data_IF_429148396511
#
_entry.id   IF_429148396511
#
_cell.length_a   1.000
_cell.length_b   1.000
_cell.length_c   1.000
_cell.angle_alpha   90.00
_cell.angle_beta   90.00
_cell.angle_gamma   90.00
#
_symmetry.space_group_name_H-M   'P 1'
#
loop_
_entity.id
_entity.type
_entity.pdbx_description
1 polymer ?
#
# COMPACT_ATOMS: atom_id res chain seq x y z
N UNK A 1 29.66 19.69 -3.72
CA UNK A 1 29.24 19.34 -2.33
C UNK A 1 28.60 19.71 -1.12
N UNK A 2 27.19 20.00 -1.21
CA UNK A 2 26.29 20.62 -0.39
C UNK A 2 26.44 19.78 1.29
N UNK A 3 27.34 20.24 1.85
CA UNK A 3 27.45 19.24 3.06
C UNK A 3 26.38 19.56 3.88
N UNK A 4 24.79 19.12 3.82
CA UNK A 4 23.63 19.43 4.90
C UNK A 4 24.28 19.45 6.47
N UNK A 5 23.96 20.07 7.07
CA UNK A 5 24.34 20.47 8.65
C UNK A 5 23.69 19.19 8.89
N UNK A 6 24.82 18.39 9.71
CA UNK A 6 24.04 17.05 10.28
C UNK A 6 23.68 17.92 11.55
N UNK A 7 21.60 17.40 11.68
CA UNK A 7 20.87 17.52 12.50
C UNK A 7 21.71 17.44 13.99
N UNK A 8 21.90 18.56 15.02
CA UNK A 8 22.68 18.64 15.97
C UNK A 8 21.03 17.73 17.40
N UNK A 9 22.23 17.00 17.53
CA UNK A 9 21.60 16.25 18.82
C UNK A 9 20.84 17.32 20.06
N UNK A 10 19.95 17.55 20.52
CA UNK A 10 19.52 18.11 21.94
C UNK A 10 20.64 17.58 22.98
N UNK A 11 21.33 18.70 23.78
CA UNK A 11 22.53 18.17 24.65
C UNK A 11 22.15 17.01 25.43
N UNK A 12 20.55 16.76 25.68
CA UNK A 12 20.48 15.50 26.94
C UNK A 12 19.83 14.27 25.76
N UNK A 13 19.77 14.19 24.52
CA UNK A 13 20.10 12.89 23.79
C UNK A 13 20.76 12.15 23.86
N UNK A 14 19.54 10.98 23.89
CA UNK A 14 21.09 9.83 23.99
C UNK A 14 20.07 8.33 23.47
N UNK A 15 20.66 7.37 22.97
CA UNK A 15 20.44 6.26 22.59
C UNK A 15 19.25 5.78 23.37
N UNK A 16 17.88 5.63 22.79
CA UNK A 16 16.45 4.80 23.51
C UNK A 16 16.29 6.04 24.07
N UNK A 17 16.38 7.26 23.83
CA UNK A 17 15.62 8.64 25.02
C UNK A 17 15.50 9.62 23.45
N UNK A 18 15.86 9.24 22.08
CA UNK A 18 15.36 10.38 20.93
C UNK A 18 14.02 10.80 21.37
N UNK A 19 13.60 12.21 20.92
CA UNK A 19 12.34 12.78 20.92
C UNK A 19 12.28 12.63 19.42
N UNK A 20 10.50 13.02 19.80
CA UNK A 20 9.73 12.82 18.17
C UNK A 20 10.56 13.45 17.45
N UNK A 21 10.70 15.01 17.52
CA UNK A 21 11.26 15.89 16.11
C UNK A 21 12.48 15.33 15.57
N UNK A 22 13.80 15.24 17.05
CA UNK A 22 14.84 14.25 16.61
C UNK A 22 15.14 13.31 15.58
N UNK A 23 14.14 12.40 15.88
CA UNK A 23 13.91 10.87 15.11
C UNK A 23 13.33 11.44 13.68
N UNK A 24 11.83 12.35 13.52
CA UNK A 24 11.50 12.60 12.08
C UNK A 24 12.83 13.30 11.74
N UNK A 25 13.52 14.38 12.00
CA UNK A 25 14.58 15.03 11.28
C UNK A 25 15.19 13.96 10.62
N UNK A 26 15.38 13.04 11.41
CA UNK A 26 16.76 12.18 10.97
C UNK A 26 16.45 10.97 9.87
N UNK A 27 15.33 10.70 9.82
CA UNK A 27 14.19 9.99 9.12
C UNK A 27 14.07 10.47 7.76
N UNK A 28 13.50 11.99 7.55
CA UNK A 28 13.66 13.14 6.42
C UNK A 28 14.93 12.91 6.17
N UNK A 29 16.20 13.00 6.92
CA UNK A 29 17.45 13.08 6.21
C UNK A 29 18.13 11.87 5.12
N UNK A 30 17.72 11.12 5.97
CA UNK A 30 17.71 9.63 5.36
C UNK A 30 16.88 9.18 4.06
N UNK A 31 15.67 9.63 3.88
CA UNK A 31 15.16 9.51 2.96
C UNK A 31 15.39 10.82 1.72
N UNK A 32 15.62 12.22 2.31
CA UNK A 32 16.49 12.99 1.19
C UNK A 32 17.89 12.72 0.70
N UNK A 33 18.99 12.12 1.31
CA UNK A 33 19.93 11.51 0.86
C UNK A 33 19.37 10.24 -0.26
N UNK A 34 18.45 9.26 0.12
CA UNK A 34 18.15 8.45 -0.79
C UNK A 34 17.70 9.23 -2.09
N UNK A 35 16.65 10.18 -2.16
CA UNK A 35 15.93 11.01 -2.97
C UNK A 35 17.03 11.14 -4.14
N UNK A 36 18.45 12.11 -3.56
CA UNK A 36 19.06 12.13 -4.19
C UNK A 36 20.14 11.64 -4.90
N UNK A 37 20.42 9.87 -4.32
CA UNK A 37 20.64 9.06 -4.85
C UNK A 37 20.03 8.65 -6.58
N UNK A 38 18.85 8.96 -6.32
CA UNK A 38 17.91 8.48 -7.64
C UNK A 38 17.91 9.71 -8.35
N UNK A 39 18.28 11.02 -7.91
CA UNK A 39 18.26 11.91 -9.30
C UNK A 39 19.90 11.89 -9.49
N UNK A 40 20.84 11.78 -9.00
CA UNK A 40 22.19 11.70 -9.37
C UNK A 40 22.52 10.05 -10.11
N UNK A 41 22.06 9.42 -9.74
CA UNK A 41 22.25 8.12 -10.40
C UNK A 41 21.24 8.10 -11.82
N UNK A 42 21.69 7.56 -12.95
CA UNK A 42 20.95 7.79 -13.74
C UNK A 42 20.13 6.32 -13.87
N UNK A 43 19.58 5.25 -12.48
CA UNK A 43 18.73 4.35 -12.52
C UNK A 43 17.71 4.72 -12.13
N UNK A 44 16.42 4.55 -12.03
CA UNK A 44 15.21 4.75 -12.15
C UNK A 44 14.51 4.32 -10.68
N UNK A 45 15.19 2.70 -10.11
CA UNK A 45 15.22 2.36 -9.21
C UNK A 45 16.24 2.03 -8.32
N UNK A 46 16.14 1.94 -6.72
CA UNK A 46 17.08 1.44 -5.78
C UNK A 46 17.05 0.29 -6.27
N UNK A 47 18.47 -0.32 -5.95
CA UNK A 47 19.22 -1.68 -6.01
C UNK A 47 19.06 -2.61 -4.32
N UNK A 48 18.84 -3.54 -4.67
CA UNK A 48 18.38 -4.56 -3.34
C UNK A 48 19.29 -3.54 -2.36
N UNK A 49 20.29 -3.49 -2.09
CA UNK A 49 21.24 -3.31 -1.00
C UNK A 49 21.01 -2.08 -0.51
N UNK A 50 20.95 -0.94 -1.31
CA UNK A 50 20.61 0.23 -1.16
C UNK A 50 18.79 0.34 -0.52
N UNK A 51 18.09 -0.50 -0.59
CA UNK A 51 16.60 -1.09 0.03
C UNK A 51 17.11 -0.78 1.22
N UNK A 52 17.74 -2.13 1.26
CA UNK A 52 18.28 -2.82 2.85
C UNK A 52 18.97 -1.95 4.18
N UNK A 53 19.84 -0.98 3.12
CA UNK A 53 20.77 0.36 3.99
C UNK A 53 20.08 1.28 4.47
N UNK A 54 18.99 1.78 3.63
CA UNK A 54 17.81 2.76 3.90
C UNK A 54 16.98 2.48 5.11
N UNK A 55 16.37 1.23 4.72
CA UNK A 55 15.37 0.49 5.72
C UNK A 55 15.98 0.03 6.84
N UNK A 56 17.36 -0.20 7.09
CA UNK A 56 17.40 -0.47 8.20
C UNK A 56 18.29 0.74 9.27
N UNK A 57 18.54 1.75 8.47
CA UNK A 57 18.80 3.09 9.10
C UNK A 57 17.84 3.68 9.82
N UNK A 58 16.58 3.81 9.13
CA UNK A 58 15.29 3.99 9.83
C UNK A 58 14.75 3.20 10.48
N UNK A 59 14.76 2.24 11.14
CA UNK A 59 14.71 0.94 11.89
C UNK A 59 15.46 1.28 13.51
N UNK A 60 16.84 1.67 12.51
CA UNK A 60 17.64 2.02 14.06
C UNK A 60 17.21 3.21 14.64
N UNK A 61 16.79 4.62 13.76
CA UNK A 61 16.55 5.41 14.48
C UNK A 61 15.56 5.42 15.45
N UNK A 62 14.23 4.63 14.66
CA UNK A 62 12.77 4.28 15.37
C UNK A 62 13.33 3.14 16.58
N UNK A 63 14.17 2.51 16.68
CA UNK A 63 14.91 2.05 17.97
C UNK A 63 15.45 2.99 19.16
N UNK A 64 16.31 3.86 18.41
CA UNK A 64 16.63 4.69 19.28
C UNK A 64 15.52 5.64 20.18
N UNK A 65 14.40 5.48 20.12
CA UNK A 65 13.40 6.57 20.18
C UNK A 65 13.16 6.39 21.53
N UNK A 66 12.45 7.44 22.20
CA UNK A 66 11.89 7.48 23.64
C UNK A 66 10.70 6.67 24.16
N UNK A 67 10.73 5.92 24.87
CA UNK A 67 9.99 4.45 25.08
C UNK A 67 8.24 5.10 24.35
N UNK A 68 7.64 6.06 24.44
CA UNK A 68 6.67 6.55 24.55
C UNK A 68 6.24 6.49 22.57
N UNK A 69 7.28 6.43 22.03
CA UNK A 69 7.12 6.38 20.75
C UNK A 69 7.48 5.17 20.34
N UNK A 70 7.62 4.20 20.77
CA UNK A 70 7.88 2.90 20.52
C UNK A 70 6.81 1.75 21.22
N UNK A 71 6.24 1.91 22.31
CA UNK A 71 5.15 1.35 22.64
C UNK A 71 3.90 2.19 22.73
N UNK A 72 2.71 1.77 22.89
CA UNK A 72 1.10 2.76 23.42
C UNK A 72 1.36 2.54 24.53
N UNK A 73 1.64 1.53 24.97
CA UNK A 73 1.33 1.68 26.62
C UNK A 73 2.31 2.32 27.46
N UNK A 74 3.53 2.78 26.89
CA UNK A 74 4.22 4.06 27.35
C UNK A 74 3.86 5.62 27.29
N UNK A 75 3.07 5.67 26.04
CA UNK A 75 1.91 6.85 26.44
C UNK A 75 0.92 7.09 26.83
N UNK A 76 0.84 8.79 27.92
CA UNK A 76 0.36 9.38 28.93
C UNK A 76 -0.23 10.67 28.93
N UNK A 77 -0.26 10.84 27.71
CA UNK A 77 -0.14 12.54 27.13
C UNK A 77 -0.75 11.95 25.61
N UNK A 78 -2.03 12.80 25.41
CA UNK A 78 -2.61 12.83 24.01
C UNK A 78 -1.34 13.36 22.89
N UNK A 79 -0.47 14.10 23.26
CA UNK A 79 0.36 14.57 22.74
C UNK A 79 1.49 13.01 22.19
N UNK A 80 2.21 12.63 23.83
CA UNK A 80 2.32 11.66 23.14
C UNK A 80 1.81 10.51 22.10
N UNK A 81 0.75 10.47 22.37
CA UNK A 81 -0.17 9.48 21.56
C UNK A 81 -0.28 10.02 19.95
N UNK A 82 -0.19 11.15 19.84
CA UNK A 82 -0.30 12.21 18.96
C UNK A 82 1.41 11.38 17.89
N UNK A 83 2.22 11.77 18.54
CA UNK A 83 4.01 11.83 17.88
C UNK A 83 3.79 10.41 17.51
N UNK A 84 3.58 9.54 18.91
CA UNK A 84 4.03 8.25 18.47
C UNK A 84 3.55 7.30 16.67
N UNK A 85 2.45 7.90 16.45
CA UNK A 85 1.33 7.49 15.79
C UNK A 85 1.50 8.30 14.57
N UNK A 86 2.06 9.80 14.14
CA UNK A 86 2.31 10.05 13.19
C UNK A 86 3.83 9.77 12.61
N UNK A 87 4.61 9.56 14.12
CA UNK A 87 6.20 8.66 13.86
C UNK A 87 5.82 7.05 12.37
N UNK A 88 4.97 6.85 13.42
CA UNK A 88 4.73 5.33 13.10
C UNK A 88 4.12 5.38 11.24
N UNK A 89 3.28 6.37 11.22
CA UNK A 89 2.79 6.58 9.60
C UNK A 89 4.18 7.24 8.81
N UNK A 90 4.32 8.33 8.82
CA UNK A 90 5.67 9.13 8.43
C UNK A 90 6.89 7.84 8.18
N UNK A 91 7.20 6.73 9.13
CA UNK A 91 8.38 5.91 8.70
C UNK A 91 8.08 5.00 8.11
N UNK A 92 6.54 4.46 8.25
CA UNK A 92 6.33 3.14 7.51
C UNK A 92 5.82 3.60 6.00
N UNK A 93 5.26 4.87 5.60
CA UNK A 93 5.20 5.32 4.49
C UNK A 93 6.57 5.36 3.78
N UNK A 94 7.76 5.73 4.39
CA UNK A 94 9.00 6.25 3.51
C UNK A 94 9.61 4.73 3.49
N UNK A 95 9.56 3.60 4.69
CA UNK A 95 10.14 2.32 4.28
C UNK A 95 9.06 1.89 2.69
N UNK A 96 7.54 1.91 2.98
CA UNK A 96 6.89 1.85 1.76
C UNK A 96 7.20 2.33 0.31
N UNK A 97 7.93 3.38 0.42
CA UNK A 97 8.67 4.10 -0.70
C UNK A 97 9.84 3.57 -1.28
N UNK A 98 10.86 2.91 0.26
CA UNK A 98 11.80 2.40 -0.50
C UNK A 98 11.82 0.96 -1.07
N UNK A 99 10.23 0.45 -1.08
CA UNK A 99 10.48 -0.82 -1.50
C UNK A 99 9.51 -1.35 -2.31
N UNK A 100 8.98 0.17 -2.81
CA UNK A 100 8.15 0.38 -4.03
C UNK A 100 8.27 -0.39 -5.59
N UNK A 101 10.06 -0.34 -5.86
CA UNK A 101 10.46 -1.30 -6.94
C UNK A 101 9.81 -2.89 -6.80
N UNK A 102 10.00 -3.35 -5.61
CA UNK A 102 9.29 -4.45 -5.94
C UNK A 102 7.71 -5.13 -6.27
N UNK A 103 6.92 -3.79 -6.26
CA UNK A 103 5.68 -3.76 -7.32
C UNK A 103 5.68 -3.47 -8.67
N UNK A 104 6.83 -3.01 -9.06
CA UNK A 104 6.78 -2.88 -10.67
C UNK A 104 7.74 -4.39 -11.15
N UNK A 105 6.57 -4.87 -11.97
CA UNK A 105 7.66 -6.37 -12.66
C UNK A 105 8.77 -5.95 -13.69
N UNK A 106 8.80 -4.91 -13.85
CA UNK A 106 9.73 -4.79 -15.00
C UNK A 106 11.33 -4.22 -14.14
N UNK A 107 10.99 -4.15 -13.26
CA UNK A 107 12.06 -3.68 -12.15
C UNK A 107 12.96 -4.68 -12.04
N UNK A 108 14.73 -4.90 -12.34
CA UNK A 108 15.44 -5.26 -11.94
C UNK A 108 15.87 -5.72 -10.75
N UNK A 109 15.25 -7.13 -10.51
CA UNK A 109 14.78 -7.44 -8.98
C UNK A 109 14.61 -9.13 -9.53
N UNK A 110 15.62 -9.70 -9.06
CA UNK A 110 15.58 -11.57 -8.92
C UNK A 110 14.24 -12.18 -7.90
N UNK A 111 13.12 -13.13 -8.34
CA UNK A 111 11.95 -13.42 -7.55
C UNK A 111 12.29 -13.56 -6.58
N UNK A 112 13.42 -13.99 -5.51
CA UNK A 112 13.42 -14.01 -4.27
C UNK A 112 13.56 -12.47 -3.71
N UNK A 113 14.29 -11.70 -3.91
CA UNK A 113 14.75 -10.63 -3.57
C UNK A 113 13.28 -9.69 -3.57
N UNK A 114 12.28 -9.73 -4.80
CA UNK A 114 11.24 -9.09 -5.15
C UNK A 114 10.40 -9.42 -4.10
N UNK A 115 10.41 -11.11 -3.89
CA UNK A 115 9.16 -11.33 -2.61
C UNK A 115 9.56 -10.63 -0.89
N UNK A 116 10.59 -11.15 -0.97
CA UNK A 116 11.14 -10.15 0.32
C UNK A 116 11.10 -8.60 0.55
N UNK A 117 11.34 -7.70 -0.81
CA UNK A 117 10.78 -6.73 -0.61
C UNK A 117 9.74 -6.23 -0.71
N UNK A 118 8.63 -7.02 -1.68
CA UNK A 118 7.08 -7.04 -1.61
C UNK A 118 6.65 -7.16 -0.23
N UNK A 119 7.29 -7.87 0.71
CA UNK A 119 6.11 -8.52 1.74
C UNK A 119 6.85 -6.87 2.75
N UNK A 120 7.65 -6.44 2.44
CA UNK A 120 8.53 -5.26 3.66
C UNK A 120 7.37 -3.96 2.94
N UNK A 121 6.98 -3.74 1.71
CA UNK A 121 6.02 -3.07 0.90
C UNK A 121 4.87 -3.02 1.42
N UNK A 122 4.59 -4.13 1.37
CA UNK A 122 3.13 -4.37 1.68
C UNK A 122 2.14 -4.17 3.22
N UNK A 123 3.68 -4.78 4.15
CA UNK A 123 3.49 -4.33 5.01
C UNK A 123 3.37 -3.03 5.32
N UNK A 124 4.31 -2.12 5.24
CA UNK A 124 4.28 -0.73 5.66
C UNK A 124 3.47 0.20 4.86
N UNK A 125 2.87 -0.54 3.92
CA UNK A 125 1.30 0.21 3.16
C UNK A 125 0.02 0.34 4.61
N UNK A 126 0.09 -1.27 5.15
CA UNK A 126 -0.83 -1.28 5.82
C UNK A 126 -0.39 -0.81 6.98
N UNK A 127 0.53 -0.64 7.74
CA UNK A 127 1.08 -0.03 8.99
C UNK A 127 0.72 1.96 8.54
N UNK A 128 0.89 2.51 7.43
CA UNK A 128 0.53 3.69 7.41
C UNK A 128 -0.66 3.54 7.73
N UNK A 129 -1.77 3.06 6.55
CA UNK A 129 -3.17 3.14 6.92
C UNK A 129 -3.33 3.14 8.05
N UNK A 130 -3.38 1.69 8.58
CA UNK A 130 -3.65 1.63 10.40
C UNK A 130 -2.86 2.92 11.52
N UNK A 131 -2.13 3.07 11.19
CA UNK A 131 -1.22 4.83 11.80
C UNK A 131 -2.64 5.57 11.53
N UNK A 132 -2.50 6.30 10.35
CA UNK A 132 -4.05 7.23 10.22
C UNK A 132 -5.05 6.76 11.05
N UNK A 133 -5.90 5.55 10.69
CA UNK A 133 -6.99 5.30 11.33
C UNK A 133 -7.04 5.45 12.72
N UNK A 134 -5.75 5.35 13.48
CA UNK A 134 -5.59 5.23 14.94
C UNK A 134 -5.71 6.60 15.51
N UNK A 135 -4.78 7.46 14.36
CA UNK A 135 -4.57 8.85 14.87
C UNK A 135 -5.83 9.49 14.47
N UNK A 136 -6.93 8.97 13.59
CA UNK A 136 -8.40 9.58 14.08
C UNK A 136 -9.25 9.68 14.97
N UNK A 137 -8.74 7.97 15.60
CA UNK A 137 -9.43 7.34 16.52
C UNK A 137 -9.15 8.00 17.89
N UNK A 138 -8.20 8.83 18.24
CA UNK A 138 -7.64 9.28 18.83
C UNK A 138 -8.27 11.21 19.26
N UNK A 139 -8.16 11.66 17.85
CA UNK A 139 -9.11 13.13 17.81
C UNK A 139 -9.09 13.19 16.34
N UNK A 140 -10.24 13.34 15.70
CA UNK A 140 -10.45 13.77 14.36
C UNK A 140 -9.55 14.88 13.96
N UNK A 141 -9.86 16.13 14.51
CA UNK A 141 -8.42 17.20 14.07
C UNK A 141 -6.97 16.85 13.90
N UNK A 142 -6.82 15.47 14.73
CA UNK A 142 -5.37 15.17 14.30
C UNK A 142 -4.75 15.17 12.86
N UNK A 143 -5.73 14.01 12.19
CA UNK A 143 -6.17 13.73 10.87
C UNK A 143 -6.35 14.73 10.13
N UNK A 144 -6.11 15.76 10.35
CA UNK A 144 -5.78 17.12 9.15
C UNK A 144 -5.21 17.43 8.86
N UNK A 145 -4.15 16.61 9.17
CA UNK A 145 -2.81 17.03 8.36
C UNK A 145 -2.89 16.66 6.82
N UNK A 146 -3.36 17.41 5.95
CA UNK A 146 -2.53 17.11 4.41
C UNK A 146 -1.63 16.00 4.30
N UNK A 147 -0.69 16.03 4.61
CA UNK A 147 0.36 14.94 4.47
C UNK A 147 -0.02 13.50 4.70
N UNK A 148 -0.31 14.03 6.01
CA UNK A 148 -0.60 12.36 6.44
C UNK A 148 -2.25 11.65 5.64
N UNK A 149 -2.58 12.80 5.24
CA UNK A 149 -4.12 11.85 4.76
C UNK A 149 -3.50 11.49 2.87
N UNK A 150 -3.21 12.61 2.58
CA UNK A 150 -1.99 12.42 1.33
C UNK A 150 -1.24 11.03 1.08
N UNK A 151 -1.00 10.44 2.19
CA UNK A 151 0.48 9.74 2.08
C UNK A 151 -0.66 8.13 2.47
N UNK A 152 -1.90 8.40 3.37
CA UNK A 152 -2.49 7.42 3.66
C UNK A 152 -3.66 6.89 2.36
N UNK A 153 -3.69 7.71 1.63
CA UNK A 153 -4.79 7.52 0.18
C UNK A 153 -3.89 6.87 -0.75
N UNK A 154 -2.38 7.52 -0.72
CA UNK A 154 -1.74 6.93 -1.46
C UNK A 154 -1.66 5.70 -1.36
N UNK A 155 -1.20 5.42 -0.35
CA UNK A 155 -0.58 3.75 0.36
C UNK A 155 -2.28 2.53 0.33
N UNK A 156 -3.44 3.46 0.27
CA UNK A 156 -4.87 2.50 0.38
C UNK A 156 -4.93 1.86 -1.05
N UNK A 157 -4.44 3.03 -2.36
CA UNK A 157 -4.38 2.47 -3.79
C UNK A 157 -3.30 1.89 -3.91
N UNK A 158 -2.56 1.81 -3.79
CA UNK A 158 -1.17 0.37 -4.12
C UNK A 158 -1.58 -0.72 -3.30
N UNK A 159 -2.20 -0.47 -2.18
CA UNK A 159 -2.81 -1.51 -1.36
C UNK A 159 -3.36 -2.67 -2.10
N UNK A 160 -4.55 -1.73 -2.49
CA UNK A 160 -5.71 -2.17 -3.53
C UNK A 160 -5.43 -2.61 -4.74
N UNK A 161 -4.46 -2.17 -5.45
CA UNK A 161 -4.00 -2.01 -7.01
C UNK A 161 -2.90 -3.52 -6.58
N UNK A 162 -2.26 -4.03 -5.88
CA UNK A 162 -1.54 -5.21 -5.87
C UNK A 162 -1.80 -5.96 -4.96
N UNK A 163 -3.33 -5.85 -4.48
CA UNK A 163 -4.35 -7.35 -3.47
C UNK A 163 -4.10 -9.11 -4.04
N UNK A 164 -4.09 -9.57 -3.45
CA UNK A 164 -3.87 -10.39 -3.76
C UNK A 164 -4.69 -11.45 -2.38
N UNK A 165 -5.23 -12.79 -2.60
CA UNK A 165 -5.85 -13.51 -2.17
C UNK A 165 -5.72 -13.34 -0.54
N UNK A 166 -4.64 -13.85 -0.59
CA UNK A 166 -3.72 -13.90 1.06
C UNK A 166 -3.68 -13.15 2.00
N UNK A 167 -4.13 -11.27 1.09
CA UNK A 167 -3.70 -10.13 1.73
C UNK A 167 -5.30 -9.51 1.63
N UNK A 168 -5.97 -9.70 0.83
CA UNK A 168 -7.16 -9.49 0.80
C UNK A 168 -8.37 -9.06 1.97
N UNK A 169 -8.33 -9.98 2.75
CA UNK A 169 -9.31 -9.51 4.12
C UNK A 169 -8.90 -8.72 4.52
N UNK A 170 -7.53 -7.93 4.81
CA UNK A 170 -6.73 -7.35 5.43
C UNK A 170 -7.01 -5.84 4.94
N UNK A 171 -6.64 -6.22 3.64
CA UNK A 171 -6.90 -4.86 2.77
C UNK A 171 -8.36 -4.07 2.26
N UNK A 172 -9.31 -5.26 2.64
CA UNK A 172 -10.61 -5.16 2.66
C UNK A 172 -10.74 -4.17 3.87
N UNK A 173 -10.52 -4.77 4.51
CA UNK A 173 -10.95 -3.90 6.30
C UNK A 173 -10.41 -3.15 6.14
N UNK A 174 -8.97 -2.83 6.14
CA UNK A 174 -8.52 -1.38 5.90
C UNK A 174 -9.12 -0.53 5.09
N UNK A 175 -9.30 -0.78 3.83
CA UNK A 175 -10.48 0.42 2.53
C UNK A 175 -11.39 1.05 3.44
N UNK A 176 -12.60 -0.24 4.16
CA UNK A 176 -13.65 0.19 4.72
C UNK A 176 -13.38 1.20 5.82
N UNK A 177 -12.68 1.17 6.77
CA UNK A 177 -12.17 2.03 7.53
C UNK A 177 -11.97 3.17 7.21
N UNK A 178 -11.00 3.38 6.56
CA UNK A 178 -10.46 4.36 6.01
C UNK A 178 -11.67 4.97 4.92
N UNK A 179 -12.46 4.55 3.84
CA UNK A 179 -13.54 4.98 3.61
C UNK A 179 -14.61 6.23 4.74
N UNK A 180 -15.05 5.67 5.95
CA UNK A 180 -15.08 6.19 6.98
C UNK A 180 -14.93 7.33 7.38
N UNK A 181 -13.20 6.69 7.75
CA UNK A 181 -12.58 8.20 8.97
C UNK A 181 -12.52 9.22 7.24
N UNK A 182 -12.65 8.85 6.01
CA UNK A 182 -12.01 10.00 4.57
C UNK A 182 -13.94 10.77 4.69
N UNK A 183 -14.71 10.00 4.96
CA UNK A 183 -16.18 10.77 4.96
C UNK A 183 -16.51 11.27 5.87
N UNK A 184 -15.95 11.33 7.11
CA UNK A 184 -16.05 11.97 8.25
C UNK A 184 -15.07 13.75 7.83
N UNK A 185 -14.22 13.33 7.25
CA UNK A 185 -13.56 14.41 6.97
C UNK A 185 -13.74 15.48 5.87
N UNK A 186 -14.63 14.72 4.83
CA UNK A 186 -15.68 15.39 3.69
C UNK A 186 -16.63 15.97 4.24
N UNK A 187 -17.29 15.41 4.97
CA UNK A 187 -18.89 16.13 5.65
C UNK A 187 -18.84 16.96 7.05
N UNK A 188 -17.63 17.07 7.68
CA UNK A 188 -17.00 18.03 8.87
C UNK A 188 -15.98 19.10 8.52
N UNK A 189 -16.56 19.34 7.29
CA UNK A 189 -15.99 20.77 7.16
C UNK A 189 -17.30 21.12 6.23
N UNK A 190 -18.53 20.92 6.70
CA UNK A 190 -19.86 21.03 6.54
C UNK A 190 -20.09 22.66 6.79
N UNK A 191 -19.58 23.07 6.96
CA UNK A 191 -19.50 24.73 7.60
C UNK A 191 -18.87 25.99 6.68
N UNK A 192 -18.31 25.64 5.60
CA UNK A 192 -17.70 26.10 4.63
C UNK A 192 -18.56 26.30 3.20
N UNK A 193 -19.05 27.37 2.70
CA UNK A 193 -19.94 27.69 1.65
C UNK A 193 -19.51 26.63 0.72
N UNK A 194 -20.11 26.30 -0.18
CA UNK A 194 -19.95 25.48 -1.21
C UNK A 194 -19.02 26.05 -2.65
N UNK A 195 -19.31 27.59 -2.67
CA UNK A 195 -18.39 28.28 -3.47
C UNK A 195 -16.77 28.48 -3.34
N UNK A 196 -16.52 28.05 -1.76
CA UNK A 196 -14.81 28.27 -1.50
C UNK A 196 -14.48 27.05 -1.40
N UNK A 197 -14.93 25.64 -1.69
CA UNK A 197 -14.14 24.41 -1.37
C UNK A 197 -12.82 24.81 -1.58
N UNK A 198 -11.90 24.48 -1.19
CA UNK A 198 -10.56 24.63 -1.74
C UNK A 198 -9.93 23.25 -2.49
N UNK A 199 -9.40 23.26 -3.23
CA UNK A 199 -8.27 22.01 -4.24
C UNK A 199 -8.61 20.68 -3.42
N UNK A 200 -8.00 20.63 -2.49
CA UNK A 200 -8.08 19.78 -1.39
C UNK A 200 -9.24 18.89 -0.72
N UNK A 201 -9.84 19.96 -1.00
CA UNK A 201 -11.31 19.09 -0.21
C UNK A 201 -12.33 18.63 -1.69
N UNK A 202 -11.67 18.97 -2.85
CA UNK A 202 -12.58 18.33 -3.92
C UNK A 202 -11.84 17.19 -3.83
N UNK A 203 -10.18 17.04 -4.14
CA UNK A 203 -9.13 15.88 -4.12
C UNK A 203 -9.28 14.81 -3.40
N UNK A 204 -10.03 14.66 -1.66
CA UNK A 204 -10.38 14.50 -1.00
C UNK A 204 -12.31 13.44 -1.13
N UNK A 205 -12.93 14.37 -1.94
CA UNK A 205 -13.95 13.71 -2.34
C UNK A 205 -14.04 12.75 -3.51
N UNK A 206 -13.48 12.78 -4.55
CA UNK A 206 -12.83 12.01 -5.37
C UNK A 206 -12.38 11.08 -5.16
N UNK A 207 -10.98 10.84 -3.77
CA UNK A 207 -10.12 10.24 -3.24
C UNK A 207 -11.82 8.98 -2.68
N UNK A 208 -12.42 9.80 -1.85
CA UNK A 208 -13.94 9.03 -1.76
C UNK A 208 -14.48 8.31 -2.22
N UNK A 209 -14.89 8.71 -3.01
CA UNK A 209 -15.75 8.69 -4.64
C UNK A 209 -14.75 7.16 -5.05
N UNK A 210 -13.58 7.11 -5.29
CA UNK A 210 -12.65 6.11 -5.69
C UNK A 210 -12.84 4.64 -4.80
N UNK A 211 -12.49 5.12 -3.57
CA UNK A 211 -12.64 3.78 -2.33
C UNK A 211 -14.09 2.75 -2.23
N UNK A 212 -15.11 4.47 -2.33
CA UNK A 212 -16.50 3.85 -2.65
C UNK A 212 -16.55 2.64 -3.73
N UNK A 213 -16.11 2.90 -4.77
CA UNK A 213 -16.28 2.07 -6.12
C UNK A 213 -15.20 1.00 -5.77
N UNK A 214 -14.25 0.76 -5.12
CA UNK A 214 -13.71 -0.21 -4.66
C UNK A 214 -14.55 -1.09 -3.73
N UNK A 215 -15.08 -0.24 -2.89
CA UNK A 215 -15.66 -0.96 -1.57
C UNK A 215 -16.76 -1.82 -2.35
N UNK A 216 -17.30 -1.62 -2.96
CA UNK A 216 -18.41 -2.27 -3.89
C UNK A 216 -17.99 -2.94 -4.62
N UNK A 217 -16.88 -3.29 -5.61
CA UNK A 217 -16.01 -3.87 -6.27
C UNK A 217 -15.59 -5.19 -5.46
N UNK A 218 -15.20 -5.20 -4.17
CA UNK A 218 -15.04 -6.16 -3.36
C UNK A 218 -16.35 -7.30 -2.90
N UNK A 219 -17.01 -6.28 -2.24
CA UNK A 219 -18.07 -6.92 -1.90
C UNK A 219 -19.05 -7.70 -2.83
N UNK A 220 -19.08 -7.12 -4.21
CA UNK A 220 -19.63 -8.00 -5.49
C UNK A 220 -19.02 -9.56 -5.58
N UNK A 221 -17.19 -9.55 -5.72
CA UNK A 221 -16.21 -10.27 -5.33
C UNK A 221 -16.92 -11.34 -4.38
N UNK A 222 -17.00 -10.97 -3.55
CA UNK A 222 -17.07 -11.79 -2.14
C UNK A 222 -18.77 -12.65 -2.27
N UNK A 223 -20.00 -11.67 -3.09
CA UNK A 223 -21.33 -12.29 -3.20
C UNK A 223 -20.93 -13.64 -4.32
N UNK A 224 -20.17 -13.08 -5.26
CA UNK A 224 -20.04 -14.28 -6.17
C UNK A 224 -19.00 -15.63 -5.52
N UNK A 225 -18.28 -15.37 -5.16
CA UNK A 225 -17.72 -16.54 -4.61
C UNK A 225 -18.30 -17.22 -3.80
N UNK A 226 -19.34 -17.11 -2.65
CA UNK A 226 -20.67 -17.31 -2.04
C UNK A 226 -21.56 -18.14 -2.65
N UNK A 227 -22.16 -17.95 -4.04
CA UNK A 227 -22.88 -18.17 -4.80
C UNK A 227 -22.48 -19.60 -5.87
N UNK A 228 -20.85 -19.19 -5.89
CA UNK A 228 -20.57 -20.55 -6.81
C UNK A 228 -19.99 -21.68 -5.48
N UNK A 229 -19.70 -21.09 -4.46
CA UNK A 229 -19.53 -22.38 -3.15
C UNK A 229 -20.62 -23.38 -3.29
N UNK A 230 -21.98 -22.01 -2.79
CA UNK A 230 -23.48 -22.88 -3.03
C UNK A 230 -23.99 -23.86 -4.20
N UNK A 231 -23.45 -22.98 -5.79
CA UNK A 231 -24.11 -24.05 -6.72
C UNK A 231 -22.86 -24.97 -7.18
N UNK A 232 -21.56 -25.56 -6.49
CA UNK A 232 -20.84 -26.56 -6.31
C UNK A 232 -20.98 -27.34 -4.94
N UNK A 233 -21.95 -27.10 -3.93
CA UNK A 233 -22.90 -27.95 -2.86
C UNK A 233 -23.58 -28.26 -3.17
N UNK A 234 -24.82 -28.34 -4.11
CA UNK A 234 -26.06 -28.36 -4.90
C UNK A 234 -25.67 -29.35 -5.96
N UNK A 235 -24.71 -29.51 -6.51
CA UNK A 235 -24.26 -31.00 -7.58
C UNK A 235 -24.48 -32.26 -6.87
N UNK A 236 -25.12 -32.73 -7.14
CA UNK A 236 -25.83 -34.19 -7.09
C UNK A 236 -24.58 -35.23 -7.44
N UNK A 237 -23.59 -36.44 -6.71
CA UNK A 237 -22.42 -36.82 -6.65
C UNK A 237 -23.23 -37.71 -7.90
N UNK A 238 -23.04 -37.80 -9.57
CA UNK A 238 -23.15 -38.64 -10.29
C UNK A 238 -21.62 -39.83 -10.21
N UNK A 239 -22.33 -41.01 -9.11
CA UNK A 239 -21.30 -41.86 -9.32
C UNK A 239 -21.46 -43.01 -10.74
N UNK A 240 -20.13 -42.80 -11.50
CA UNK A 240 -19.97 -43.64 -12.62
C UNK A 240 -18.67 -44.41 -12.20
N UNK A 241 -19.03 -45.75 -12.51
CA UNK A 241 -17.72 -46.93 -12.20
C UNK A 241 -16.30 -46.36 -13.45
N UNK A 242 -15.27 -46.48 -12.40
CA UNK A 242 -13.92 -47.03 -13.25
C UNK A 242 -13.56 -48.50 -14.41
N UNK A 243 -13.73 -48.35 -15.64
CA UNK A 243 -13.05 -49.43 -16.36
C UNK A 243 -11.89 -49.01 -16.61
N UNK A 244 -10.71 -49.64 -16.08
CA UNK A 244 -9.31 -49.98 -16.73
C UNK A 244 -9.05 -50.58 -17.89
N UNK A 245 -8.32 -50.08 -19.22
CA UNK A 245 -7.92 -51.19 -19.80
C UNK A 245 -6.59 -50.49 -20.98
N UNK A 246 -5.40 -51.39 -20.92
CA UNK A 246 -4.04 -50.85 -21.36
C UNK A 246 -4.27 -50.96 -22.80
N UNK A 247 -3.05 -50.27 -23.61
CA UNK A 247 -2.70 -49.75 -24.95
C UNK A 247 -2.45 -51.38 -25.08
N UNK A 248 -1.85 -51.31 -27.06
CA UNK A 248 -1.13 -50.59 -27.62
C UNK A 248 -1.22 -50.45 -28.85
N UNK A 249 -0.66 -49.14 -29.25
CA UNK A 249 0.09 -48.49 -30.78
C UNK A 249 0.21 -49.10 -31.90
N UNK A 250 0.13 -48.18 -33.17
CA UNK A 250 1.06 -48.00 -33.81
C UNK A 250 1.02 -46.69 -35.08
N UNK A 251 1.63 -45.74 -35.04
CA UNK A 251 2.34 -45.11 -36.07
C UNK A 251 1.32 -44.64 -37.02
N UNK A 252 1.86 -43.01 -37.38
CA UNK A 252 2.38 -42.14 -38.48
C UNK A 252 1.80 -41.32 -39.05
N UNK A 253 2.32 -40.17 -38.69
CA UNK A 253 2.37 -39.09 -40.35
C UNK A 253 1.50 -37.70 -40.18
N UNK A 254 1.81 -36.81 -40.30
CA UNK A 254 1.99 -35.56 -40.79
C UNK A 254 0.68 -34.37 -40.21
N UNK A 255 1.53 -33.67 -40.07
CA UNK A 255 1.49 -31.98 -39.99
C UNK A 255 -0.13 -31.13 -40.06
N UNK A 256 -0.45 -30.66 -38.81
CA UNK A 256 -1.12 -29.25 -39.04
C UNK A 256 -1.10 -28.69 -37.88
N UNK A 257 -0.91 -27.62 -37.47
CA UNK A 257 -0.95 -26.90 -36.60
C UNK A 257 -2.41 -26.10 -36.10
N UNK A 258 -3.33 -26.05 -35.55
CA UNK A 258 -3.81 -24.94 -34.30
C UNK A 258 -3.67 -24.55 -33.33
N UNK A 259 -3.69 -23.08 -33.30
CA UNK A 259 -4.86 -22.29 -32.11
C UNK A 259 -5.15 -22.68 -30.85
N UNK A 260 -4.16 -21.71 -29.87
CA UNK A 260 -5.00 -21.35 -28.73
C UNK A 260 -6.01 -21.64 -28.28
N UNK A 261 -5.96 -22.06 -27.04
CA UNK A 261 -6.73 -22.18 -26.08
C UNK A 261 -5.98 -22.19 -24.65
N UNK A 262 -6.26 -21.07 -23.50
CA UNK A 262 -5.89 -21.29 -22.26
C UNK A 262 -5.64 -19.99 -21.64
N UNK A 263 -5.89 -18.59 -22.23
CA UNK A 263 -6.02 -17.68 -21.08
C UNK A 263 -7.55 -17.41 -20.87
N UNK A 264 -7.59 -17.77 -19.59
CA UNK A 264 -8.95 -17.83 -18.80
C UNK A 264 -8.88 -16.15 -18.58
N UNK A 265 -9.72 -15.93 -19.51
CA UNK A 265 -9.96 -13.96 -19.25
C UNK A 265 -11.04 -13.72 -18.15
N UNK A 266 -10.06 -13.33 -17.21
CA UNK A 266 -10.90 -12.85 -15.90
C UNK A 266 -10.95 -11.43 -16.18
N UNK A 267 -11.27 -10.62 -17.65
CA UNK A 267 -10.69 -9.33 -18.11
C UNK A 267 -11.97 -7.85 -17.39
N UNK A 268 -12.58 -8.40 -17.00
CA UNK A 268 -13.77 -7.32 -17.42
C UNK A 268 -13.75 -6.91 -16.12
N UNK A 269 -13.66 -7.21 -14.86
CA UNK A 269 -14.11 -6.72 -13.39
C UNK A 269 -12.31 -6.00 -12.68
N UNK A 270 -11.08 -7.01 -13.13
CA UNK A 270 -9.98 -6.36 -13.10
C UNK A 270 -9.30 -4.85 -13.50
N UNK A 271 -10.03 -4.68 -14.98
CA UNK A 271 -9.79 -3.88 -15.55
C UNK A 271 -10.88 -2.60 -14.90
N UNK A 272 -11.48 -2.97 -14.20
CA UNK A 272 -12.73 -1.58 -13.79
C UNK A 272 -12.11 -1.09 -12.52
N UNK A 273 -11.01 -2.17 -11.64
CA UNK A 273 -10.74 -1.74 -10.46
C UNK A 273 -9.10 -0.85 -11.47
N UNK A 274 -8.47 -1.51 -12.25
CA UNK A 274 -7.60 -0.95 -13.14
C UNK A 274 -7.59 0.90 -13.47
N UNK A 275 -8.94 0.56 -14.22
CA UNK A 275 -9.38 1.92 -14.44
C UNK A 275 -9.89 2.97 -13.17
N UNK A 276 -10.38 2.75 -12.13
CA UNK A 276 -10.57 3.62 -10.85
C UNK A 276 -9.29 3.85 -10.42
N UNK A 277 -7.69 3.37 -10.48
CA UNK A 277 -6.46 3.42 -10.05
C UNK A 277 -6.26 4.84 -11.04
N UNK A 278 -6.31 4.58 -12.30
CA UNK A 278 -5.96 5.39 -13.29
C UNK A 278 -6.54 6.80 -13.08
N UNK A 279 -7.72 6.79 -12.87
CA UNK A 279 -8.46 8.22 -12.55
C UNK A 279 -7.62 8.77 -11.39
N UNK A 280 -7.68 8.10 -10.05
CA UNK A 280 -6.53 8.50 -8.98
C UNK A 280 -5.38 9.62 -9.21
N UNK A 281 -4.69 8.73 -10.38
CA UNK A 281 -2.98 8.87 -10.27
C UNK A 281 -2.62 10.04 -11.22
N UNK A 282 -4.16 10.14 -11.60
CA UNK A 282 -3.78 12.08 -12.22
C UNK A 282 -3.77 13.33 -10.99
N UNK A 283 -4.46 12.30 -9.85
CA UNK A 283 -4.82 13.57 -8.80
C UNK A 283 -3.35 13.74 -7.50
N UNK A 284 -2.39 12.32 -7.76
CA UNK A 284 -1.80 12.28 -6.37
C UNK A 284 -0.34 11.97 -7.21
N UNK A 285 0.17 12.93 -7.61
CA UNK A 285 1.34 13.00 -8.56
C UNK A 285 2.13 11.37 -8.50
N UNK A 286 1.27 10.62 -8.54
CA UNK A 286 2.43 8.82 -8.84
C UNK A 286 2.40 9.44 -10.35
N UNK A 287 3.86 8.75 -10.27
CA UNK A 287 4.21 8.03 -12.01
C UNK A 287 3.54 7.07 -12.34
N UNK A 288 2.73 7.70 -13.52
CA UNK A 288 1.37 6.86 -14.14
C UNK A 288 2.14 4.95 -14.07
N UNK A 289 1.18 4.29 -13.03
CA UNK A 289 1.64 2.91 -13.31
C UNK A 289 0.86 2.76 -14.65
N UNK A 290 1.85 2.37 -16.14
CA UNK A 290 1.74 2.08 -17.29
C UNK A 290 1.64 0.62 -16.86
N UNK A 291 0.54 0.03 -16.43
CA UNK A 291 0.16 -1.71 -16.40
C UNK A 291 0.05 -1.74 -17.83
N UNK A 292 1.38 -2.51 -18.74
CA UNK A 292 1.49 -2.16 -20.18
C UNK A 292 0.38 -3.17 -20.80
N UNK A 293 -0.13 -2.68 -21.43
CA UNK A 293 -0.96 -3.41 -22.92
C UNK A 293 0.27 -3.74 -23.94
N UNK A 294 0.58 -4.97 -23.91
CA UNK A 294 0.80 -5.66 -25.07
C UNK A 294 0.26 -6.88 -25.27
#
# INVERSE_FOLDING_TARGET
MVSQPEIPYDRKSMPGHRSYFESLCRIISVVLEMLRGLMLSHHSHLRYHEIREYKQRIERILADTTPHLRYRERCVTLAEHIERTELRLHSSYYISVMCRVSLDPDAPLDDQRRAVVREDCITNLMNTIEAFIELHSLHSHCSRSWVSLQRTIASAFLLVANNNDHIHPRTWELTEKLEAVIAEHVTGDGNVNHNTRTDSARHLASSLRALREVSAAFYSRKKKKKKKKQASALAPEAISPKTVLTSPASVAATASSPYAARYSVSSSEDGHIDNILNQVSDVMLFPTLNMGTS
#
